data_IF_730312488472
#
_entry.id   IF_730312488472
#
_cell.length_a   1.000
_cell.length_b   1.000
_cell.length_c   1.000
_cell.angle_alpha   90.00
_cell.angle_beta   90.00
_cell.angle_gamma   90.00
#
_symmetry.space_group_name_H-M   'P 1'
#
loop_
_entity.id
_entity.type
_entity.pdbx_description
1 polymer ?
#
# COMPACT_ATOMS: atom_id res chain seq x y z
N UNK A 1 2.32 -15.11 -12.47
CA UNK A 1 0.79 -15.03 -12.95
C UNK A 1 0.12 -14.64 -11.30
N UNK A 2 -0.13 -13.21 -11.42
CA UNK A 2 -0.09 -12.37 -9.78
C UNK A 2 -1.65 -12.29 -9.72
N UNK A 3 -1.95 -12.31 -8.33
CA UNK A 3 -3.21 -11.75 -8.09
C UNK A 3 -3.18 -10.50 -7.38
N UNK A 4 -3.80 -9.57 -7.97
CA UNK A 4 -3.54 -8.11 -7.73
C UNK A 4 -4.35 -7.90 -6.54
N UNK A 5 -4.31 -8.11 -5.23
CA UNK A 5 -5.10 -7.03 -4.21
C UNK A 5 -4.49 -6.39 -3.93
N UNK A 6 -5.26 -4.88 -3.83
CA UNK A 6 -5.70 -3.63 -3.52
C UNK A 6 -6.67 -4.13 -1.67
N UNK A 7 -5.50 -4.33 -0.91
CA UNK A 7 -5.75 -5.44 0.53
C UNK A 7 -6.39 -4.30 1.29
N UNK A 8 -6.19 -2.33 1.27
CA UNK A 8 -6.98 -1.73 1.80
C UNK A 8 -6.59 -0.43 1.80
N UNK A 9 -7.49 0.59 1.30
CA UNK A 9 -7.33 2.03 1.88
C UNK A 9 -8.00 2.80 2.84
N UNK A 10 -7.02 3.47 3.98
CA UNK A 10 -7.32 3.75 5.04
C UNK A 10 -7.39 5.55 5.13
N UNK A 11 -8.08 6.53 5.64
CA UNK A 11 -7.93 7.65 6.09
C UNK A 11 -6.95 7.75 7.94
N UNK A 12 -6.34 8.31 6.94
CA UNK A 12 -5.18 8.84 8.10
C UNK A 12 -5.57 10.27 9.00
N UNK A 13 -4.97 10.69 10.29
CA UNK A 13 -5.66 11.94 10.82
C UNK A 13 -6.34 13.09 10.24
N UNK A 14 -7.35 13.50 10.72
CA UNK A 14 -7.60 15.20 10.92
C UNK A 14 -8.20 15.63 9.61
N UNK A 15 -9.24 15.09 9.49
CA UNK A 15 -10.68 14.85 8.39
C UNK A 15 -11.40 16.10 8.21
N UNK A 16 -10.84 17.29 8.42
CA UNK A 16 -11.33 18.70 8.74
C UNK A 16 -11.46 19.52 7.99
N UNK A 17 -10.37 19.94 6.92
CA UNK A 17 -10.20 20.48 5.90
C UNK A 17 -9.86 20.35 4.39
N UNK A 18 -9.70 19.12 3.85
CA UNK A 18 -9.21 19.09 2.45
C UNK A 18 -10.91 18.84 1.70
N UNK A 19 -11.37 20.57 1.26
CA UNK A 19 -12.12 20.41 0.07
C UNK A 19 -12.03 21.09 -0.96
N UNK A 20 -11.15 21.17 -1.25
CA UNK A 20 -10.17 21.45 -2.49
C UNK A 20 -8.38 21.31 -3.33
N UNK A 21 -8.66 20.08 -2.50
CA UNK A 21 -7.06 19.34 -2.64
C UNK A 21 -7.29 17.78 -2.92
N UNK A 22 -6.82 17.08 -3.85
CA UNK A 22 -6.85 15.90 -4.21
C UNK A 22 -6.13 15.32 -3.14
N UNK A 23 -6.65 14.30 -2.62
CA UNK A 23 -5.89 12.56 -1.37
C UNK A 23 -4.73 12.58 -1.61
N UNK A 24 -3.80 12.82 -0.39
CA UNK A 24 -2.64 11.97 -0.67
C UNK A 24 -2.65 10.59 -0.25
N UNK A 25 -1.53 9.91 -1.48
CA UNK A 25 -2.30 8.44 -1.03
C UNK A 25 -0.47 7.50 -0.90
N UNK A 26 -0.63 7.14 0.03
CA UNK A 26 1.03 6.13 0.53
C UNK A 26 0.53 5.01 -0.14
N UNK A 27 1.33 4.36 -0.89
CA UNK A 27 1.66 2.66 -1.42
C UNK A 27 2.65 2.42 -0.78
N UNK A 28 2.14 1.26 -0.07
CA UNK A 28 3.01 0.20 0.74
C UNK A 28 3.04 -0.85 -0.42
N UNK A 29 4.59 -1.38 -0.30
CA UNK A 29 4.93 -2.95 -1.54
C UNK A 29 5.34 -3.31 -0.59
N UNK A 30 4.71 -4.45 0.00
CA UNK A 30 6.15 -5.24 1.07
C UNK A 30 6.55 -6.38 -0.68
N UNK A 31 8.08 -6.51 -0.44
CA UNK A 31 8.64 -7.30 -1.26
C UNK A 31 9.79 -8.24 -0.99
N UNK A 32 9.75 -9.46 -0.71
CA UNK A 32 10.36 -10.36 -0.47
C UNK A 32 10.89 -11.27 -1.46
N UNK A 33 11.96 -11.11 -2.31
CA UNK A 33 12.53 -12.33 -2.99
C UNK A 33 12.11 -12.16 -4.55
N UNK A 34 11.49 -10.84 -5.06
CA UNK A 34 10.72 -10.28 -5.85
C UNK A 34 11.19 -9.89 -7.04
N UNK A 35 12.29 -10.21 -7.22
CA UNK A 35 13.08 -9.94 -8.49
C UNK A 35 12.52 -9.64 -10.16
N UNK A 36 11.76 -10.86 -9.89
CA UNK A 36 11.23 -10.92 -11.34
C UNK A 36 10.32 -9.96 -11.63
N UNK A 37 9.35 -9.46 -10.54
CA UNK A 37 7.99 -8.53 -10.95
C UNK A 37 8.26 -6.99 -10.03
N UNK A 38 9.25 -7.06 -9.25
CA UNK A 38 9.03 -5.94 -8.49
C UNK A 38 9.27 -4.34 -9.31
N UNK A 39 9.95 -4.43 -10.63
CA UNK A 39 10.34 -3.94 -11.52
C UNK A 39 9.01 -2.96 -12.18
N UNK A 40 8.24 -4.33 -12.70
CA UNK A 40 6.99 -4.02 -13.60
C UNK A 40 6.17 -3.06 -12.48
N UNK A 41 5.81 -3.52 -11.05
CA UNK A 41 4.99 -3.04 -10.28
C UNK A 41 5.42 -1.73 -10.12
N UNK A 42 6.47 -1.34 -9.85
CA UNK A 42 7.18 0.17 -9.54
C UNK A 42 6.48 0.82 -10.75
N UNK A 43 6.70 0.20 -11.98
CA UNK A 43 6.36 1.16 -13.38
C UNK A 43 4.66 1.60 -13.32
N UNK A 44 4.18 0.77 -12.65
CA UNK A 44 2.95 0.72 -12.84
C UNK A 44 2.68 1.89 -12.29
N UNK A 45 2.93 1.70 -10.71
CA UNK A 45 2.61 2.82 -10.00
C UNK A 45 2.80 4.02 -10.11
N UNK A 46 4.16 4.30 -10.66
CA UNK A 46 4.59 5.37 -11.27
C UNK A 46 4.00 6.17 -12.03
N UNK A 47 3.27 5.19 -12.85
CA UNK A 47 2.33 5.92 -14.31
C UNK A 47 0.97 5.81 -13.55
N UNK A 48 0.71 6.05 -12.79
CA UNK A 48 -1.10 6.53 -11.80
C UNK A 48 -0.97 8.05 -12.60
N UNK A 49 -2.72 8.30 -12.70
CA UNK A 49 -2.44 9.59 -13.05
C UNK A 49 -2.74 10.50 -11.68
N UNK A 50 -3.24 9.86 -10.90
CA UNK A 50 -3.14 10.43 -9.32
C UNK A 50 -1.94 11.39 -9.42
N UNK A 51 -2.32 12.87 -8.35
CA UNK A 51 -0.99 13.47 -8.40
C UNK A 51 -0.15 13.21 -7.14
N UNK A 52 -0.90 13.29 -6.51
CA UNK A 52 -0.28 12.90 -5.08
C UNK A 52 0.02 11.51 -4.83
N UNK A 53 0.99 11.14 -4.84
CA UNK A 53 1.52 9.53 -4.77
C UNK A 53 2.34 9.71 -4.12
N UNK A 54 2.78 8.62 -2.75
CA UNK A 54 4.49 7.92 -2.48
C UNK A 54 4.10 6.90 -2.69
N UNK A 55 5.62 5.97 -3.29
CA UNK A 55 5.53 4.49 -2.77
C UNK A 55 6.55 4.24 -2.58
N UNK A 56 6.36 3.26 -1.12
CA UNK A 56 7.06 2.88 -0.64
C UNK A 56 7.50 1.62 -0.28
N UNK A 57 8.73 0.85 -1.31
CA UNK A 57 8.88 -0.55 -1.28
C UNK A 57 9.71 -0.96 -0.11
N UNK A 58 9.15 -2.20 0.73
CA UNK A 58 9.88 -2.43 1.91
C UNK A 58 10.21 -4.07 1.79
N UNK A 59 11.26 -4.10 1.53
CA UNK A 59 12.13 -5.27 1.68
C UNK A 59 12.64 -5.82 3.01
N UNK A 60 11.67 -6.72 3.46
CA UNK A 60 12.13 -7.42 4.85
C UNK A 60 13.14 -8.76 4.43
N UNK A 61 14.68 -8.61 4.33
CA UNK A 61 15.26 -9.40 4.26
C UNK A 61 15.15 -10.10 2.84
N UNK A 62 15.17 -9.59 1.70
CA UNK A 62 15.42 -10.24 0.48
C UNK A 62 16.63 -10.37 0.21
N UNK A 63 17.19 -11.69 -0.69
CA UNK A 63 18.28 -11.95 -0.60
C UNK A 63 19.10 -12.29 -2.10
N UNK A 64 18.19 -11.44 -3.12
CA UNK A 64 17.97 -11.63 -4.39
C UNK A 64 18.29 -10.18 -4.80
N UNK A 65 18.30 -9.70 -6.46
CA UNK A 65 18.01 -8.70 -6.81
C UNK A 65 16.87 -7.72 -6.94
N UNK A 66 15.81 -7.88 -5.25
CA UNK A 66 14.71 -7.35 -5.67
C UNK A 66 14.97 -5.64 -4.85
N UNK A 67 15.87 -5.31 -4.21
CA UNK A 67 16.71 -4.09 -3.56
C UNK A 67 16.57 -3.22 -4.33
N UNK A 68 17.87 -3.51 -5.14
CA UNK A 68 18.65 -3.09 -6.19
C UNK A 68 17.94 -2.70 -7.41
N UNK A 69 17.08 -3.68 -7.83
CA UNK A 69 15.98 -2.92 -9.05
C UNK A 69 15.09 -1.64 -8.42
N UNK A 70 15.13 -2.13 -7.09
CA UNK A 70 13.87 -1.20 -7.01
C UNK A 70 14.47 0.20 -6.80
N UNK A 71 15.81 0.52 -6.16
CA UNK A 71 16.99 1.86 -6.17
C UNK A 71 17.22 1.78 -6.86
N UNK A 72 17.24 1.42 -8.26
CA UNK A 72 17.51 1.68 -9.68
C UNK A 72 16.47 3.09 -10.23
N UNK A 73 15.23 2.94 -9.59
CA UNK A 73 14.17 3.70 -10.38
C UNK A 73 14.35 5.29 -9.15
N UNK A 74 15.18 6.55 -10.03
CA UNK A 74 15.15 7.54 -9.98
C UNK A 74 14.16 8.26 -9.63
N UNK A 75 13.00 7.83 -8.94
CA UNK A 75 11.61 8.76 -8.91
C UNK A 75 11.55 9.85 -7.70
N UNK A 76 11.57 10.72 -7.20
CA UNK A 76 11.37 11.33 -5.72
C UNK A 76 9.79 11.11 -5.14
N UNK A 77 8.86 9.95 -5.89
CA UNK A 77 7.54 9.45 -5.37
C UNK A 77 8.40 8.45 -4.21
N UNK A 78 9.30 7.87 -5.19
CA UNK A 78 9.35 5.95 -4.72
C UNK A 78 10.74 6.58 -3.08
N UNK A 79 10.28 5.36 -2.11
CA UNK A 79 11.31 5.55 -0.76
C UNK A 79 11.61 3.83 -0.77
N UNK A 80 12.68 3.18 -0.89
CA UNK A 80 13.14 1.63 -0.34
C UNK A 80 14.09 1.69 0.62
N UNK A 81 12.63 1.06 1.79
CA UNK A 81 13.21 0.47 3.07
C UNK A 81 13.63 -1.00 2.86
N UNK A 82 14.84 -0.92 3.42
CA UNK A 82 15.20 -2.37 3.49
C UNK A 82 15.70 -2.87 4.91
N UNK A 83 15.22 -3.94 5.77
CA UNK A 83 15.74 -4.39 6.95
C UNK A 83 16.69 -5.79 6.55
N UNK A 84 17.50 -5.80 7.39
CA UNK A 84 18.35 -7.37 7.41
C UNK A 84 17.51 -8.23 7.51
N UNK A 85 16.54 -8.86 8.41
CA UNK A 85 16.21 -9.59 8.67
C UNK A 85 14.67 -9.83 8.37
N UNK A 86 14.09 -10.95 7.81
CA UNK A 86 12.47 -11.31 7.46
C UNK A 86 11.99 -11.16 8.74
N UNK A 87 11.19 -10.66 9.50
CA UNK A 87 10.05 -10.28 10.12
C UNK A 87 8.77 -10.64 9.85
N UNK A 88 8.38 -11.02 9.10
CA UNK A 88 7.43 -11.19 8.41
C UNK A 88 6.50 -9.78 8.00
N UNK A 89 5.39 -10.17 7.00
CA UNK A 89 4.80 -8.55 6.18
C UNK A 89 4.35 -7.55 7.39
N UNK A 90 3.19 -8.18 8.28
CA UNK A 90 2.80 -7.69 9.52
C UNK A 90 4.02 -6.64 9.90
N UNK A 91 5.05 -6.92 10.34
CA UNK A 91 6.17 -6.36 11.21
C UNK A 91 6.74 -5.67 10.16
N UNK A 92 7.01 -5.89 9.29
CA UNK A 92 7.25 -4.97 7.77
C UNK A 92 7.00 -3.75 7.56
N UNK A 93 5.22 -3.79 7.59
CA UNK A 93 4.11 -2.83 7.73
C UNK A 93 3.99 -1.96 8.56
N UNK A 94 3.92 -2.50 10.03
CA UNK A 94 4.35 -2.08 11.30
C UNK A 94 5.43 -1.18 11.27
N UNK A 95 6.71 -1.38 10.84
CA UNK A 95 7.69 -0.90 10.58
C UNK A 95 7.46 0.57 10.01
N UNK A 96 6.96 0.71 8.83
CA UNK A 96 6.62 2.13 7.96
C UNK A 96 5.27 2.51 8.42
N UNK A 97 4.40 2.17 8.85
CA UNK A 97 2.59 2.34 8.87
C UNK A 97 2.85 4.38 10.00
N UNK A 98 4.11 4.73 10.83
CA UNK A 98 4.10 5.22 11.43
C UNK A 98 5.66 6.85 10.89
N UNK A 99 6.00 6.48 9.73
CA UNK A 99 6.47 6.75 8.67
C UNK A 99 5.93 7.70 7.55
N UNK A 100 4.31 7.46 7.23
CA UNK A 100 3.67 7.68 6.12
C UNK A 100 2.74 8.96 6.80
N UNK A 101 2.58 9.96 6.34
CA UNK A 101 1.86 11.13 6.58
C UNK A 101 0.70 11.46 5.22
N UNK A 102 0.73 10.05 4.50
CA UNK A 102 -0.48 10.67 3.62
C UNK A 102 -2.08 10.41 4.05
N UNK A 103 -2.64 10.93 3.32
CA UNK A 103 -4.03 11.04 3.62
C UNK A 103 -4.71 9.36 3.89
N UNK A 104 -4.50 8.61 2.39
CA UNK A 104 -4.78 7.53 2.03
C UNK A 104 -3.06 6.77 2.42
N UNK A 105 -4.01 5.43 2.68
CA UNK A 105 -2.30 4.33 3.04
C UNK A 105 -3.17 3.10 2.34
N UNK A 106 -2.47 2.86 0.85
CA UNK A 106 -2.97 1.82 0.15
C UNK A 106 -1.79 0.43 0.00
N UNK A 107 -1.99 -0.64 0.26
CA UNK A 107 -1.21 -1.83 0.33
C UNK A 107 -1.09 -2.48 -0.48
N UNK A 108 -0.62 -2.63 -1.45
CA UNK A 108 -0.19 -3.21 -2.80
C UNK A 108 1.02 -4.41 -3.16
N UNK A 109 0.39 -5.48 -3.69
CA UNK A 109 1.82 -6.80 -3.54
C UNK A 109 2.38 -6.65 -4.53
N UNK A 110 3.73 -7.17 -4.24
CA UNK A 110 4.98 -6.82 -4.98
C UNK A 110 4.77 -6.86 -6.58
N UNK A 111 3.74 -7.87 -6.89
CA UNK A 111 3.50 -8.59 -7.85
C UNK A 111 2.68 -7.97 -8.87
N UNK A 112 1.85 -7.24 -8.29
CA UNK A 112 0.62 -6.41 -9.36
C UNK A 112 1.17 -5.52 -10.09
N UNK A 113 0.23 -5.57 -11.12
CA UNK A 113 0.58 -3.94 -12.12
C UNK A 113 -0.98 -3.24 -11.61
N UNK A 114 -1.05 -1.90 -11.81
CA UNK A 114 -2.37 -1.23 -11.38
C UNK A 114 -2.41 -0.39 -12.71
N UNK A 115 -4.16 -0.63 -13.31
CA UNK A 115 -3.98 0.82 -13.96
C UNK A 115 -3.83 1.80 -13.81
N UNK A 116 -3.70 2.90 -14.23
CA UNK A 116 -3.27 4.18 -14.35
C UNK A 116 -4.45 4.84 -13.31
N UNK A 117 -5.60 4.78 -13.78
CA UNK A 117 -6.57 5.24 -13.22
C UNK A 117 -7.08 4.60 -11.79
N UNK A 118 -6.50 3.56 -11.46
CA UNK A 118 -7.03 2.91 -10.23
C UNK A 118 -6.58 3.89 -8.81
N UNK A 119 -5.62 4.37 -8.56
CA UNK A 119 -6.01 5.17 -7.24
C UNK A 119 -6.76 6.30 -7.04
N UNK A 120 -6.93 6.70 -8.29
CA UNK A 120 -7.86 7.99 -8.52
C UNK A 120 -9.04 7.58 -8.27
N UNK A 121 -9.27 6.54 -8.57
CA UNK A 121 -10.88 6.37 -8.72
C UNK A 121 -10.77 5.75 -7.33
N UNK A 122 -9.90 5.28 -6.74
CA UNK A 122 -10.20 4.75 -5.21
C UNK A 122 -10.37 5.73 -4.35
N UNK A 123 -9.34 6.53 -4.61
CA UNK A 123 -9.13 8.05 -3.89
C UNK A 123 -10.34 8.58 -3.87
N UNK A 124 -11.08 8.91 -4.80
CA UNK A 124 -12.77 9.47 -5.12
C UNK A 124 -13.68 9.00 -4.23
N UNK A 125 -13.44 7.22 -3.37
CA UNK A 125 -14.65 7.01 -2.70
C UNK A 125 -14.21 7.55 -1.57
N UNK A 126 -13.46 7.94 -1.15
CA UNK A 126 -13.19 8.53 0.02
C UNK A 126 -13.38 9.98 0.58
N UNK A 127 -13.77 10.54 -0.96
CA UNK A 127 -14.34 11.83 -0.72
C UNK A 127 -15.62 11.93 0.16
N UNK A 128 -16.11 11.24 0.05
CA UNK A 128 -17.51 10.97 1.34
C UNK A 128 -17.35 10.88 2.44
N UNK A 129 -17.40 11.70 3.59
CA UNK A 129 -16.70 11.63 5.27
C UNK A 129 -17.23 10.23 5.84
N UNK A 130 -18.43 9.73 5.60
CA UNK A 130 -18.45 8.60 6.01
C UNK A 130 -17.86 6.97 5.89
N UNK A 131 -16.92 7.39 4.84
CA UNK A 131 -15.90 6.12 4.99
C UNK A 131 -14.98 5.50 5.80
N UNK A 132 -14.43 5.26 6.70
CA UNK A 132 -13.29 5.27 7.79
C UNK A 132 -12.44 4.16 6.75
N UNK A 133 -12.88 3.36 6.02
CA UNK A 133 -12.11 1.91 5.44
C UNK A 133 -13.21 1.83 4.39
N UNK A 134 -12.02 1.68 3.14
CA UNK A 134 -13.14 0.94 1.57
C UNK A 134 -11.84 0.22 1.14
N UNK A 135 -12.21 -1.13 0.57
CA UNK A 135 -11.54 -2.87 0.13
C UNK A 135 -12.10 -2.17 -1.54
N UNK A 136 -11.51 -2.06 -2.45
CA UNK A 136 -11.75 -2.28 -4.06
C UNK A 136 -11.15 -3.75 -3.89
N UNK A 137 -12.08 -3.91 -4.35
CA UNK A 137 -12.06 -5.40 -5.55
C UNK A 137 -11.81 -4.76 -6.99
N UNK A 138 -10.80 -4.55 -6.91
CA UNK A 138 -10.34 -4.43 -8.33
C UNK A 138 -10.05 -5.40 -9.62
N UNK A 139 -11.37 -5.60 -10.26
CA UNK A 139 -11.59 -7.33 -10.66
C UNK A 139 -10.17 -7.01 -12.17
N UNK A 140 -9.63 -8.08 -12.10
CA UNK A 140 -8.82 -7.84 -13.20
C UNK A 140 -9.32 -9.33 -13.46
N UNK A 141 -9.00 -9.83 -15.33
CA UNK A 141 -9.88 -10.64 -16.18
C UNK A 141 -9.25 -12.17 -15.59
N UNK A 142 -10.49 -12.84 -14.71
CA UNK A 142 -10.36 -14.24 -14.64
C UNK A 142 -9.99 -14.90 -13.88
N UNK A 143 -10.21 -15.87 -12.80
CA UNK A 143 -10.00 -16.11 -10.95
C UNK A 143 -10.72 -16.96 -10.69
N UNK A 144 -9.83 -18.38 -10.30
CA UNK A 144 -10.48 -19.55 -10.12
C UNK A 144 -9.13 -19.97 -9.24
N UNK A 145 -9.39 -19.80 -7.45
CA UNK A 145 -9.22 -21.00 -7.04
C UNK A 145 -8.27 -20.43 -5.28
N UNK A 146 -8.27 -21.44 -4.35
CA UNK A 146 -7.98 -21.55 -2.83
C UNK A 146 -7.09 -20.17 -2.59
N UNK A 147 -6.20 -19.51 -3.19
CA UNK A 147 -5.32 -18.76 -2.65
C UNK A 147 -5.73 -17.16 -2.29
N UNK A 148 -7.27 -16.96 -2.78
CA UNK A 148 -8.13 -16.00 -2.71
C UNK A 148 -8.86 -16.06 -1.28
N UNK A 149 -8.77 -17.00 0.05
CA UNK A 149 -8.88 -17.62 1.17
C UNK A 149 -7.78 -17.05 2.15
N UNK A 150 -6.58 -17.46 1.46
CA UNK A 150 -5.34 -16.74 2.23
C UNK A 150 -5.19 -15.30 2.47
N UNK A 151 -5.62 -14.48 1.59
CA UNK A 151 -5.81 -13.09 1.09
C UNK A 151 -6.96 -12.46 2.15
N UNK A 152 -7.75 -13.38 2.52
CA UNK A 152 -8.69 -12.42 3.83
C UNK A 152 -8.03 -12.71 5.27
N UNK A 153 -7.31 -13.44 5.02
CA UNK A 153 -6.63 -13.60 6.75
C UNK A 153 -5.73 -12.27 6.96
N UNK A 154 -5.08 -12.35 5.44
CA UNK A 154 -4.30 -11.61 6.24
C UNK A 154 -4.81 -10.31 6.08
N UNK A 155 -5.91 -9.54 5.33
CA UNK A 155 -6.49 -8.58 5.26
C UNK A 155 -6.58 -8.13 6.82
N UNK A 156 -7.52 -9.44 7.31
CA UNK A 156 -7.51 -9.01 8.90
C UNK A 156 -6.87 -9.03 9.64
N UNK A 157 -5.54 -9.11 9.55
CA UNK A 157 -4.36 -8.78 10.22
C UNK A 157 -3.95 -7.44 10.03
N UNK A 158 -4.13 -7.18 8.77
CA UNK A 158 -3.75 -5.66 8.28
C UNK A 158 -4.90 -5.03 9.18
N UNK A 159 -6.20 -5.50 8.70
CA UNK A 159 -6.96 -4.18 9.45
C UNK A 159 -6.74 -3.82 10.90
N UNK A 160 -6.17 -5.31 12.10
CA UNK A 160 -5.85 -5.10 13.14
C UNK A 160 -4.76 -4.47 13.35
N UNK A 161 -3.70 -4.67 12.62
CA UNK A 161 -2.85 -3.64 12.66
C UNK A 161 -3.07 -2.18 13.07
N UNK A 162 -3.71 -1.91 12.44
CA UNK A 162 -4.02 -0.67 11.26
C UNK A 162 -5.55 0.18 12.80
N UNK A 163 -6.33 -0.77 13.12
CA UNK A 163 -6.56 -0.61 14.24
C UNK A 163 -6.00 -0.25 16.06
N UNK A 164 -5.28 -1.07 15.71
CA UNK A 164 -3.79 -0.84 16.52
C UNK A 164 -3.37 0.40 16.68
N UNK A 165 -2.62 0.65 15.76
CA UNK A 165 -2.15 2.08 14.80
C UNK A 165 -3.28 2.87 15.54
N UNK A 166 -4.25 3.29 15.59
CA UNK A 166 -5.31 3.93 15.16
C UNK A 166 -5.84 3.93 17.23
N UNK A 167 -5.72 2.89 17.73
CA UNK A 167 -5.54 2.95 19.45
C UNK A 167 -4.58 3.74 19.65
N UNK A 168 -3.26 3.56 19.08
CA UNK A 168 -1.92 3.94 19.49
C UNK A 168 -1.84 5.55 20.18
N UNK A 169 -2.50 6.05 18.70
CA UNK A 169 -2.78 7.31 17.89
C UNK A 169 -3.77 8.17 18.30
N UNK A 170 -5.17 7.83 18.68
CA UNK A 170 -6.00 8.34 19.21
C UNK A 170 -6.21 8.58 20.27
N UNK A 171 -5.36 7.96 21.03
CA UNK A 171 -5.07 7.94 22.92
C UNK A 171 -4.31 9.20 23.90
N UNK A 172 -4.11 10.05 22.54
CA UNK A 172 -3.61 11.40 23.13
C UNK A 172 -3.58 12.63 22.08
N UNK A 173 -4.87 13.03 22.64
CA UNK A 173 -5.39 14.12 22.61
C UNK A 173 -6.06 14.60 24.06
N UNK A 174 -5.21 15.60 24.81
CA UNK A 174 -5.78 16.17 26.02
C UNK A 174 -7.20 16.78 26.14
#
# INVERSE_FOLDING_TARGET
MITASIQAIFAGRGWRECRDSELSVAILVPAKDEESVIGDCITSLLQTSHSRVNVHVISDGSSDGTVAIARSFLDPRLQVHEFDRNRGKSAALEAILPLVGDDLVMVVDADTRLDSEAVSRLAGVFEDRAVAGATGNIRVKQARNLLGKLQAVEFASIIGLLKRANSVWGGSSP
#
